data_IF_148261648936
#
_entry.id   IF_148261648936
#
_cell.length_a   1.000
_cell.length_b   1.000
_cell.length_c   1.000
_cell.angle_alpha   90.00
_cell.angle_beta   90.00
_cell.angle_gamma   90.00
#
_symmetry.space_group_name_H-M   'P 1'
#
loop_
_entity.id
_entity.type
_entity.pdbx_description
1 polymer ?
#
# COMPACT_ATOMS: atom_id res chain seq x y z
N UNK A 1 -19.59 -23.37 2.42
CA UNK A 1 -18.17 -23.91 2.24
C UNK A 1 -17.69 -24.02 1.05
N UNK A 2 -16.79 -23.83 0.42
CA UNK A 2 -16.47 -23.69 -1.05
C UNK A 2 -15.35 -24.93 -1.40
N UNK A 3 -15.63 -25.86 -2.18
CA UNK A 3 -14.92 -26.75 -2.33
C UNK A 3 -14.49 -26.73 -4.05
N UNK A 4 -13.16 -26.96 -4.59
CA UNK A 4 -13.15 -27.10 -6.02
C UNK A 4 -11.68 -28.01 -6.22
N UNK A 5 -11.97 -29.07 -7.18
CA UNK A 5 -11.12 -29.78 -7.52
C UNK A 5 -11.39 -30.73 -8.42
N UNK A 6 -10.88 -31.43 -9.02
CA UNK A 6 -10.88 -32.17 -9.72
C UNK A 6 -11.75 -33.89 -9.40
N UNK A 7 -12.79 -34.36 -9.99
CA UNK A 7 -13.45 -35.30 -9.86
C UNK A 7 -12.75 -36.70 -9.15
N UNK A 8 -11.85 -37.06 -10.08
CA UNK A 8 -10.93 -38.43 -9.45
C UNK A 8 -10.70 -37.84 -7.79
N UNK A 9 -10.43 -36.34 -7.53
CA UNK A 9 -10.01 -36.46 -6.25
C UNK A 9 -10.91 -36.01 -5.11
N UNK A 10 -11.99 -35.69 -5.66
CA UNK A 10 -13.24 -35.15 -4.67
C UNK A 10 -13.99 -36.30 -3.81
N UNK A 11 -13.55 -36.00 -2.76
CA UNK A 11 -13.90 -37.29 -1.77
C UNK A 11 -15.75 -37.23 -1.99
N UNK A 12 -15.99 -38.72 -1.83
CA UNK A 12 -17.37 -39.64 -2.14
C UNK A 12 -18.28 -38.47 -1.85
N UNK A 13 -18.44 -38.33 -0.30
CA UNK A 13 -19.61 -37.74 -0.02
C UNK A 13 -19.86 -36.46 -0.44
N UNK A 14 -18.88 -35.58 -1.48
CA UNK A 14 -19.02 -34.50 -1.72
C UNK A 14 -19.44 -34.92 -3.45
N UNK A 15 -19.23 -35.91 -3.76
CA UNK A 15 -19.62 -36.38 -5.24
C UNK A 15 -20.98 -36.69 -4.97
N UNK A 16 -21.54 -37.29 -3.89
CA UNK A 16 -22.65 -37.79 -3.50
C UNK A 16 -23.70 -36.45 -3.39
N UNK A 17 -23.40 -35.56 -3.24
CA UNK A 17 -23.81 -34.07 -3.36
C UNK A 17 -24.11 -33.73 -4.78
N UNK A 18 -23.89 -33.93 -5.58
CA UNK A 18 -23.91 -33.56 -7.03
C UNK A 18 -25.12 -34.16 -7.60
N UNK A 19 -25.74 -33.39 -7.93
CA UNK A 19 -27.17 -33.59 -8.89
C UNK A 19 -27.29 -34.00 -9.81
N UNK A 20 -26.23 -33.96 -10.74
CA UNK A 20 -25.73 -34.02 -12.34
C UNK A 20 -24.26 -34.25 -12.67
N UNK A 21 -24.09 -35.14 -13.75
CA UNK A 21 -23.03 -35.51 -13.80
C UNK A 21 -21.80 -34.56 -13.97
N UNK A 22 -20.47 -34.75 -13.62
CA UNK A 22 -19.57 -33.73 -14.48
C UNK A 22 -18.89 -34.14 -15.78
N UNK A 23 -19.36 -32.82 -16.42
CA UNK A 23 -18.75 -32.83 -18.01
C UNK A 23 -17.99 -33.28 -18.39
N UNK A 24 -17.55 -34.14 -19.23
CA UNK A 24 -15.90 -34.32 -19.74
C UNK A 24 -14.73 -33.07 -20.37
N UNK A 25 -15.55 -32.14 -20.82
CA UNK A 25 -15.39 -30.82 -21.39
C UNK A 25 -15.84 -29.62 -20.75
N UNK A 26 -15.05 -29.49 -19.35
CA UNK A 26 -16.00 -28.69 -18.39
C UNK A 26 -15.77 -28.63 -17.22
N UNK A 27 -16.67 -27.85 -16.46
CA UNK A 27 -16.76 -27.43 -14.95
C UNK A 27 -18.33 -27.95 -14.61
N UNK A 28 -18.48 -28.47 -13.55
CA UNK A 28 -19.66 -28.52 -12.97
C UNK A 28 -19.49 -26.94 -11.62
N UNK A 29 -20.60 -26.24 -11.71
CA UNK A 29 -20.69 -25.29 -10.52
C UNK A 29 -21.84 -25.93 -9.70
N UNK A 30 -21.84 -25.86 -8.78
CA UNK A 30 -23.30 -26.45 -7.79
C UNK A 30 -23.03 -26.18 -6.45
N UNK A 31 -24.41 -25.43 -6.09
CA UNK A 31 -24.80 -25.23 -4.73
C UNK A 31 -25.32 -26.10 -4.25
N UNK A 32 -25.38 -26.66 -3.06
CA UNK A 32 -25.81 -28.10 -2.24
C UNK A 32 -25.54 -27.69 -0.66
N UNK A 33 -26.35 -28.74 -0.06
CA UNK A 33 -26.75 -28.12 1.37
C UNK A 33 -26.36 -29.95 1.68
N UNK A 34 -25.94 -29.80 2.65
CA UNK A 34 -25.61 -31.28 4.16
C UNK A 34 -25.61 -31.16 5.41
N UNK A 35 -26.93 -30.85 5.75
CA UNK A 35 -27.53 -30.66 7.09
C UNK A 35 -27.31 -29.35 7.00
N UNK A 36 -26.67 -28.43 8.18
CA UNK A 36 -26.95 -27.64 7.89
C UNK A 36 -25.92 -26.30 7.25
N UNK A 37 -24.69 -27.70 6.50
CA UNK A 37 -23.63 -26.94 6.13
C UNK A 37 -24.17 -26.58 4.47
N UNK A 38 -24.27 -25.22 3.61
CA UNK A 38 -24.07 -25.57 2.39
C UNK A 38 -22.63 -24.88 2.01
N UNK A 39 -22.22 -25.63 0.87
CA UNK A 39 -21.45 -25.80 -0.13
C UNK A 39 -21.95 -25.39 -1.77
N UNK A 40 -20.47 -24.51 -1.74
CA UNK A 40 -20.69 -24.31 -3.39
C UNK A 40 -19.79 -25.75 -3.80
N UNK A 41 -19.61 -26.03 -4.76
CA UNK A 41 -18.92 -27.50 -5.67
C UNK A 41 -18.95 -27.04 -6.85
N UNK A 42 -17.24 -27.22 -7.15
CA UNK A 42 -16.81 -26.96 -8.49
C UNK A 42 -15.51 -28.07 -8.61
N UNK A 43 -16.62 -29.11 -9.58
CA UNK A 43 -15.58 -29.73 -10.00
C UNK A 43 -15.66 -29.96 -11.40
N UNK A 44 -14.33 -30.25 -11.78
CA UNK A 44 -14.17 -30.29 -13.30
C UNK A 44 -13.63 -32.29 -13.61
N UNK A 45 -13.23 -32.63 -15.11
CA UNK A 45 -12.37 -34.00 -14.88
C UNK A 45 -10.92 -33.30 -15.45
N UNK A 46 -10.68 -31.91 -15.80
CA UNK A 46 -9.90 -31.49 -16.75
C UNK A 46 -9.28 -29.49 -15.80
N UNK A 47 -8.08 -29.83 -15.43
CA UNK A 47 -7.56 -28.43 -14.72
C UNK A 47 -8.18 -27.13 -15.50
N UNK A 48 -8.11 -27.09 -16.87
CA UNK A 48 -8.22 -26.33 -17.56
C UNK A 48 -10.03 -25.64 -17.08
N UNK A 49 -10.45 -26.89 -16.88
CA UNK A 49 -11.86 -26.31 -16.77
C UNK A 49 -12.52 -25.42 -15.59
N UNK A 50 -11.45 -26.01 -14.41
CA UNK A 50 -11.59 -25.12 -13.10
C UNK A 50 -11.07 -23.75 -13.64
N UNK A 51 -10.13 -23.86 -14.02
CA UNK A 51 -9.56 -22.35 -14.65
C UNK A 51 -10.87 -21.41 -14.86
N UNK A 52 -11.64 -22.15 -16.14
CA UNK A 52 -12.81 -21.55 -16.32
C UNK A 52 -14.15 -21.05 -15.62
N UNK A 53 -14.29 -21.84 -14.52
CA UNK A 53 -15.25 -21.72 -13.57
C UNK A 53 -14.43 -20.83 -12.40
N UNK A 54 -13.34 -20.52 -12.34
CA UNK A 54 -12.84 -19.44 -11.90
C UNK A 54 -13.34 -18.32 -11.98
N UNK A 55 -12.87 -17.97 -13.38
CA UNK A 55 -12.95 -16.82 -14.03
C UNK A 55 -14.79 -16.65 -14.24
N UNK A 56 -15.53 -17.62 -14.11
CA UNK A 56 -16.63 -17.43 -14.45
C UNK A 56 -17.57 -16.13 -13.05
N UNK A 57 -16.53 -17.41 -11.77
CA UNK A 57 -17.20 -16.87 -10.49
C UNK A 57 -16.60 -15.56 -10.22
N UNK A 58 -15.51 -14.69 -10.49
CA UNK A 58 -14.91 -13.70 -10.54
C UNK A 58 -15.78 -12.70 -11.08
N UNK A 59 -16.69 -12.93 -12.14
CA UNK A 59 -17.40 -12.07 -12.33
C UNK A 59 -18.46 -12.09 -12.05
N UNK A 60 -18.94 -11.11 -11.37
CA UNK A 60 -19.93 -10.57 -10.43
C UNK A 60 -21.34 -10.29 -11.39
N UNK A 61 -21.24 -9.73 -12.51
CA UNK A 61 -22.00 -9.51 -13.32
C UNK A 61 -22.61 -10.92 -14.22
N UNK A 62 -21.82 -11.76 -14.40
CA UNK A 62 -22.45 -13.33 -15.34
C UNK A 62 -22.87 -13.87 -13.59
N UNK A 63 -22.17 -14.20 -12.70
CA UNK A 63 -22.64 -14.70 -11.32
C UNK A 63 -24.18 -14.40 -11.05
N UNK A 64 -24.28 -13.11 -11.34
CA UNK A 64 -25.84 -12.20 -10.94
C UNK A 64 -26.65 -12.65 -11.69
N UNK A 65 -25.92 -13.23 -13.00
CA UNK A 65 -27.43 -13.61 -14.30
C UNK A 65 -27.62 -15.35 -13.69
N UNK A 66 -26.84 -16.44 -12.57
CA UNK A 66 -27.21 -17.14 -12.83
C UNK A 66 -28.12 -17.61 -11.41
N UNK A 67 -29.51 -18.23 -12.34
CA UNK A 67 -30.68 -18.35 -11.42
C UNK A 67 -30.66 -19.32 -10.90
N UNK A 68 -30.22 -20.20 -11.57
CA UNK A 68 -30.44 -21.73 -11.11
C UNK A 68 -29.77 -21.75 -10.09
N UNK A 69 -29.22 -23.35 -9.31
CA UNK A 69 -28.59 -24.24 -7.95
C UNK A 69 -27.14 -24.75 -9.01
N UNK A 70 -27.43 -25.07 -10.27
CA UNK A 70 -25.70 -25.36 -10.71
C UNK A 70 -25.92 -24.80 -12.00
N UNK A 71 -24.79 -24.50 -12.71
CA UNK A 71 -24.47 -24.16 -13.89
C UNK A 71 -23.11 -25.28 -14.63
N UNK A 72 -23.22 -25.24 -15.92
CA UNK A 72 -22.05 -25.87 -16.53
C UNK A 72 -21.10 -24.75 -17.19
N UNK A 73 -19.50 -24.71 -17.10
CA UNK A 73 -19.13 -23.82 -17.46
C UNK A 73 -17.96 -25.00 -18.87
N UNK A 74 -17.81 -24.24 -19.91
CA UNK A 74 -16.85 -25.05 -20.73
C UNK A 74 -15.66 -24.61 -21.23
N UNK A 75 -14.38 -24.67 -21.40
CA UNK A 75 -13.38 -24.66 -21.46
C UNK A 75 -13.35 -23.84 -22.87
N UNK A 76 -12.54 -22.90 -22.84
CA UNK A 76 -12.02 -21.90 -23.92
C UNK A 76 -13.10 -20.53 -23.80
N UNK A 77 -14.18 -20.56 -22.87
CA UNK A 77 -15.24 -19.24 -22.71
C UNK A 77 -14.53 -18.31 -22.24
N UNK A 78 -13.88 -18.27 -21.40
CA UNK A 78 -13.00 -17.48 -20.25
C UNK A 78 -11.97 -16.89 -21.40
N UNK A 79 -11.59 -17.07 -22.11
CA UNK A 79 -9.92 -16.91 -23.04
C UNK A 79 -10.72 -15.85 -24.08
N UNK A 80 -11.62 -16.32 -24.93
CA UNK A 80 -12.20 -15.10 -25.70
C UNK A 80 -13.02 -14.02 -25.44
N UNK A 81 -12.94 -13.37 -24.03
CA UNK A 81 -13.44 -12.64 -22.89
C UNK A 81 -11.96 -11.87 -22.78
N UNK A 82 -11.24 -12.92 -22.29
CA UNK A 82 -10.19 -11.55 -21.93
C UNK A 82 -9.33 -10.88 -23.58
N UNK A 83 -9.67 -11.38 -24.58
CA UNK A 83 -9.21 -11.15 -26.18
C UNK A 83 -9.67 -9.69 -26.60
N UNK A 84 -11.13 -10.38 -26.47
CA UNK A 84 -12.07 -9.14 -26.78
C UNK A 84 -12.06 -7.78 -25.77
N UNK A 85 -11.38 -7.86 -24.42
CA UNK A 85 -11.12 -6.94 -23.61
C UNK A 85 -10.17 -6.38 -23.78
N UNK A 86 -8.85 -6.49 -24.19
CA UNK A 86 -7.51 -5.96 -24.38
C UNK A 86 -7.54 -4.57 -25.12
N UNK A 87 -8.73 -4.54 -26.14
CA UNK A 87 -8.78 -3.33 -27.05
C UNK A 87 -9.29 -1.88 -26.15
N UNK A 88 -9.27 -2.07 -24.76
CA UNK A 88 -10.05 -1.39 -24.03
C UNK A 88 -9.23 -0.67 -22.75
N UNK A 89 -8.11 -0.03 -23.64
CA UNK A 89 -7.30 1.14 -23.38
C UNK A 89 -8.11 2.35 -22.01
N UNK A 90 -8.00 1.91 -21.29
CA UNK A 90 -8.28 2.82 -19.63
C UNK A 90 -7.23 4.40 -20.06
N UNK A 91 -7.41 5.16 -20.76
CA UNK A 91 -6.84 6.53 -20.66
C UNK A 91 -7.11 6.83 -19.60
N UNK A 92 -6.34 7.15 -18.40
CA UNK A 92 -6.98 7.88 -17.07
C UNK A 92 -6.37 9.25 -17.68
N UNK A 93 -7.08 9.61 -18.38
CA UNK A 93 -7.23 11.13 -18.18
C UNK A 93 -8.30 11.93 -18.06
N UNK A 94 -8.21 11.89 -16.57
CA UNK A 94 -9.74 12.37 -16.52
C UNK A 94 -9.89 13.32 -15.75
N UNK A 95 -10.32 14.85 -16.23
CA UNK A 95 -11.60 15.55 -15.47
C UNK A 95 -12.24 15.12 -14.89
N UNK A 96 -12.81 15.60 -13.43
CA UNK A 96 -13.30 15.44 -12.37
C UNK A 96 -13.81 15.80 -11.54
N UNK A 97 -15.18 16.19 -11.44
CA UNK A 97 -15.92 16.99 -10.29
C UNK A 97 -15.69 16.61 -8.96
N UNK A 98 -16.05 17.44 -7.76
CA UNK A 98 -16.01 17.04 -6.62
C UNK A 98 -17.12 16.33 -6.29
N UNK A 99 -18.41 16.48 -7.28
CA UNK A 99 -19.69 15.31 -7.47
C UNK A 99 -19.18 14.44 -7.99
N UNK A 100 -18.48 14.14 -8.78
CA UNK A 100 -18.12 12.26 -9.48
C UNK A 100 -17.30 11.81 -7.89
N UNK A 101 -16.70 12.58 -7.27
CA UNK A 101 -15.90 11.88 -5.74
C UNK A 101 -16.42 11.70 -4.66
N UNK A 102 -17.77 12.96 -4.74
CA UNK A 102 -18.14 12.62 -3.07
C UNK A 102 -19.62 12.92 -2.78
N UNK A 103 -20.28 12.80 -4.52
CA UNK A 103 -21.41 12.26 -4.75
C UNK A 103 -22.04 14.07 -4.71
N UNK A 104 -22.04 14.99 -3.96
CA UNK A 104 -21.94 16.22 -3.61
C UNK A 104 -21.27 17.41 -3.66
N UNK A 105 -21.25 18.95 -3.18
CA UNK A 105 -20.45 19.50 -3.18
C UNK A 105 -20.19 19.50 -1.31
N UNK A 106 -18.76 19.45 -1.13
CA UNK A 106 -18.20 19.46 0.75
C UNK A 106 -18.79 20.54 1.70
N UNK A 107 -19.08 20.38 2.75
CA UNK A 107 -19.34 21.16 3.62
C UNK A 107 -18.54 20.90 4.84
N UNK A 108 -18.02 22.02 5.17
CA UNK A 108 -17.40 22.59 6.73
C UNK A 108 -18.57 22.97 7.40
N UNK A 109 -18.59 23.09 9.33
CA UNK A 109 -19.73 23.69 9.59
C UNK A 109 -18.75 23.53 11.13
N UNK A 110 -18.67 25.09 11.84
CA UNK A 110 -18.18 25.04 13.10
C UNK A 110 -16.89 26.23 13.21
N UNK A 111 -16.98 26.65 14.18
CA UNK A 111 -15.78 27.62 14.10
C UNK A 111 -14.34 26.83 14.35
N UNK A 112 -13.06 27.24 14.18
CA UNK A 112 -11.62 27.39 14.07
C UNK A 112 -11.14 26.04 13.07
N UNK A 113 -10.35 25.05 13.49
CA UNK A 113 -10.53 24.22 12.20
C UNK A 113 -11.33 23.20 11.72
N UNK A 114 -11.53 23.08 10.45
CA UNK A 114 -12.27 22.31 9.92
C UNK A 114 -11.51 21.22 9.21
N UNK A 115 -11.53 20.20 8.82
CA UNK A 115 -10.47 19.73 8.24
C UNK A 115 -11.86 18.22 7.51
N UNK A 116 -11.44 17.73 5.76
CA UNK A 116 -11.96 16.97 5.25
C UNK A 116 -10.54 16.59 4.45
N UNK A 117 -10.54 15.06 4.58
CA UNK A 117 -9.46 14.44 2.95
C UNK A 117 -10.50 13.82 2.16
N UNK A 118 -10.29 14.58 0.81
CA UNK A 118 -10.82 13.86 -0.45
C UNK A 118 -9.56 12.77 -0.98
N UNK A 119 -10.30 11.73 -1.44
CA UNK A 119 -9.48 10.54 -1.43
C UNK A 119 -9.80 10.36 -3.53
N UNK A 120 -8.58 10.50 -3.74
CA UNK A 120 -8.63 11.17 -5.77
C UNK A 120 -8.65 10.02 -6.25
N UNK A 121 -9.86 9.47 -7.58
CA UNK A 121 -9.96 8.37 -7.93
C UNK A 121 -9.20 8.09 -8.78
N UNK A 122 -7.72 7.44 -8.31
CA UNK A 122 -6.59 7.29 -8.88
C UNK A 122 -6.04 6.01 -8.42
N UNK A 123 -5.86 5.24 -9.46
CA UNK A 123 -5.64 3.15 -8.91
C UNK A 123 -4.26 3.57 -9.22
N UNK A 124 -3.31 2.36 -7.93
CA UNK A 124 -2.34 2.30 -7.31
C UNK A 124 -1.48 2.29 -8.19
N UNK A 125 -1.76 1.45 -9.58
CA UNK A 125 -0.97 1.30 -10.77
C UNK A 125 -0.28 2.31 -11.74
N UNK A 126 -0.87 3.69 -11.01
CA UNK A 126 -0.97 4.90 -11.81
C UNK A 126 -0.42 5.92 -10.71
N UNK A 127 0.17 7.02 -11.17
CA UNK A 127 1.05 7.59 -10.72
C UNK A 127 0.56 9.20 -11.49
N UNK A 128 0.31 10.15 -10.38
CA UNK A 128 -0.42 11.74 -11.45
C UNK A 128 1.11 11.93 -11.73
N UNK A 129 0.58 12.71 -12.90
CA UNK A 129 1.77 13.66 -13.28
C UNK A 129 1.73 14.72 -12.42
N UNK A 130 2.77 15.81 -12.85
CA UNK A 130 2.97 17.33 -12.41
C UNK A 130 2.01 18.33 -13.40
N UNK A 131 1.29 17.83 -14.01
CA UNK A 131 0.43 18.45 -14.79
C UNK A 131 -1.51 18.58 -14.11
N UNK A 132 -1.03 17.86 -13.33
CA UNK A 132 -2.42 17.90 -12.21
C UNK A 132 -3.04 19.48 -11.65
N UNK A 133 -3.97 19.61 -11.70
CA UNK A 133 -4.67 21.14 -11.74
C UNK A 133 -5.74 20.68 -10.79
N UNK A 134 -6.16 21.69 -9.77
CA UNK A 134 -7.44 21.65 -9.22
C UNK A 134 -7.74 23.33 -9.33
N UNK A 135 -9.28 22.80 -9.54
CA UNK A 135 -9.96 24.29 -9.36
C UNK A 135 -11.01 23.91 -8.39
N UNK A 136 -11.17 24.90 -7.42
CA UNK A 136 -12.23 24.67 -6.16
C UNK A 136 -12.95 26.10 -5.89
N UNK A 137 -14.20 25.86 -6.41
CA UNK A 137 -15.23 26.93 -6.02
C UNK A 137 -15.94 26.70 -4.75
N UNK A 138 -15.07 27.89 -4.13
CA UNK A 138 -15.31 28.33 -2.67
C UNK A 138 -16.53 28.93 -2.46
N UNK A 139 -17.01 28.96 -1.13
CA UNK A 139 -18.21 29.92 -0.67
C UNK A 139 -17.87 29.88 0.99
N UNK A 140 -18.15 30.63 1.87
CA UNK A 140 -17.80 30.98 3.33
C UNK A 140 -18.54 31.53 4.22
N UNK A 141 -19.16 31.80 4.98
CA UNK A 141 -19.98 33.08 6.06
C UNK A 141 -19.41 34.24 5.97
N UNK A 142 -19.94 35.41 6.00
CA UNK A 142 -19.77 36.53 6.09
C UNK A 142 -19.39 36.91 7.91
N UNK A 143 -19.43 36.45 8.26
CA UNK A 143 -19.61 36.66 10.07
C UNK A 143 -18.11 35.84 10.47
N UNK A 144 -17.12 35.84 9.78
CA UNK A 144 -15.60 35.69 9.84
C UNK A 144 -14.79 36.71 10.29
N UNK A 145 -13.18 36.47 10.80
CA UNK A 145 -12.30 37.49 11.27
C UNK A 145 -11.52 36.93 9.86
N UNK A 146 -11.73 37.67 9.13
CA UNK A 146 -10.67 37.84 7.67
C UNK A 146 -9.20 38.07 8.35
N UNK A 147 -8.84 38.80 8.89
CA UNK A 147 -7.78 39.00 9.02
C UNK A 147 -6.86 37.30 9.82
N UNK A 148 -7.80 36.90 9.87
CA UNK A 148 -7.29 35.45 10.89
C UNK A 148 -7.75 33.74 9.57
N UNK A 149 -8.71 34.13 9.48
CA UNK A 149 -9.23 33.29 8.20
C UNK A 149 -8.58 32.97 7.09
N UNK A 150 -8.25 31.33 6.80
CA UNK A 150 -7.80 31.03 5.99
C UNK A 150 -7.65 29.79 5.38
N UNK A 151 -7.93 29.21 4.24
CA UNK A 151 -8.30 27.91 3.59
C UNK A 151 -6.59 27.33 3.29
N UNK A 152 -6.27 26.04 3.69
CA UNK A 152 -4.94 25.38 3.35
C UNK A 152 -5.37 24.02 2.79
N UNK A 153 -4.79 23.47 1.28
CA UNK A 153 -4.88 22.95 0.67
C UNK A 153 -3.36 22.04 1.01
N UNK A 154 -3.87 20.35 1.80
CA UNK A 154 -2.21 20.09 1.83
C UNK A 154 -2.70 18.56 0.82
N UNK A 155 -1.05 18.04 0.00
CA UNK A 155 -1.30 16.88 -0.69
C UNK A 155 -0.86 16.09 0.68
N UNK A 156 -2.14 14.55 0.27
CA UNK A 156 -1.94 13.79 1.42
C UNK A 156 -2.48 14.04 2.94
N UNK A 157 -2.26 14.00 3.73
CA UNK A 157 -2.03 15.02 5.08
C UNK A 157 -1.05 15.81 5.31
N UNK A 158 -0.28 16.71 4.87
CA UNK A 158 1.04 17.24 5.29
C UNK A 158 1.98 17.80 4.57
N UNK A 159 1.35 17.48 3.40
CA UNK A 159 2.60 18.90 1.90
C UNK A 159 1.76 19.77 1.89
N UNK A 160 1.84 21.14 2.55
CA UNK A 160 1.16 22.35 1.47
C UNK A 160 1.28 22.60 0.23
N UNK A 161 0.19 22.34 -0.42
CA UNK A 161 0.30 22.85 -1.73
C UNK A 161 -0.20 24.11 -2.24
N UNK A 162 -0.95 24.88 -1.05
CA UNK A 162 -1.74 26.12 -1.06
C UNK A 162 -1.99 26.47 -0.18
N UNK A 163 -2.27 27.89 0.10
CA UNK A 163 -2.66 28.65 0.91
C UNK A 163 -3.65 30.04 0.80
N UNK A 164 -4.70 30.16 1.19
CA UNK A 164 -5.09 31.31 0.86
C UNK A 164 -5.96 31.83 1.71
N UNK A 165 -5.66 33.25 1.82
CA UNK A 165 -6.35 34.41 3.30
C UNK A 165 -7.91 34.29 2.53
N UNK A 166 -9.17 34.02 3.58
CA UNK A 166 -10.46 34.03 3.15
C UNK A 166 -10.48 36.02 3.35
N UNK A 167 -11.56 36.19 2.33
CA UNK A 167 -11.30 37.56 2.27
C UNK A 167 -13.26 37.81 2.05
N UNK A 168 -13.81 39.52 2.85
CA UNK A 168 -15.20 39.79 2.68
C UNK A 168 -16.17 39.58 1.24
N UNK A 169 -15.16 39.74 0.08
CA UNK A 169 -15.16 39.63 -1.31
C UNK A 169 -15.32 38.42 -1.76
N UNK A 170 -14.91 37.55 -1.18
CA UNK A 170 -14.57 35.95 -1.77
C UNK A 170 -15.64 34.82 -1.14
N UNK A 171 -16.64 35.68 0.26
CA UNK A 171 -17.21 35.52 0.81
C UNK A 171 -18.63 34.59 0.26
N UNK A 172 -19.39 35.51 -1.09
CA UNK A 172 -20.35 34.81 -2.13
C UNK A 172 -19.57 33.96 -3.11
N UNK A 173 -18.48 33.49 -3.13
CA UNK A 173 -18.00 32.36 -3.94
C UNK A 173 -16.16 33.63 -4.94
N UNK A 174 -15.46 32.40 -4.38
CA UNK A 174 -14.66 32.74 -5.13
C UNK A 174 -13.68 30.98 -6.01
N UNK A 175 -13.16 31.45 -6.87
CA UNK A 175 -12.29 30.08 -7.41
C UNK A 175 -11.05 29.91 -7.32
N UNK A 176 -10.25 28.95 -6.35
CA UNK A 176 -9.06 28.83 -6.06
C UNK A 176 -8.57 28.13 -7.29
N UNK A 177 -7.21 27.92 -7.78
CA UNK A 177 -6.80 26.94 -9.15
C UNK A 177 -5.10 26.85 -8.49
N UNK A 178 -4.60 25.50 -8.28
CA UNK A 178 -3.68 25.83 -8.17
C UNK A 178 -2.78 24.24 -8.52
N UNK A 179 -1.56 23.52 -8.22
CA UNK A 179 -1.54 22.38 -9.08
C UNK A 179 -0.12 21.52 -7.73
N UNK A 180 -0.12 20.30 -8.19
CA UNK A 180 1.14 19.12 -7.26
C UNK A 180 2.31 19.74 -7.99
N UNK A 181 3.07 19.95 -6.78
CA UNK A 181 4.25 20.05 -7.00
C UNK A 181 5.18 18.51 -7.53
N UNK A 182 6.04 18.61 -8.39
CA UNK A 182 6.47 17.44 -8.69
C UNK A 182 7.20 16.77 -8.07
N UNK A 183 7.98 17.37 -7.10
CA UNK A 183 8.29 16.36 -5.91
C UNK A 183 7.23 15.85 -4.80
N UNK A 184 5.76 16.62 -4.55
CA UNK A 184 5.44 15.98 -4.02
C UNK A 184 4.56 15.20 -4.61
N UNK A 185 4.72 13.98 -5.50
CA UNK A 185 3.64 13.22 -6.13
C UNK A 185 4.80 12.15 -6.25
N UNK A 186 4.16 11.26 -5.96
CA UNK A 186 4.19 9.71 -5.17
C UNK A 186 4.55 9.78 -3.54
N UNK A 187 4.81 10.42 -2.79
CA UNK A 187 5.15 10.64 -1.38
C UNK A 187 3.71 10.65 -0.68
N UNK A 188 2.91 10.42 -0.86
CA UNK A 188 1.49 10.60 -0.08
C UNK A 188 0.41 9.86 -0.55
N UNK A 189 0.31 9.08 -1.60
CA UNK A 189 -0.43 8.94 -2.05
C UNK A 189 -1.46 9.58 -3.17
N UNK A 190 -2.67 9.02 -3.08
CA UNK A 190 -3.78 10.09 -4.02
C UNK A 190 -4.49 10.79 -3.28
N UNK A 191 -4.19 12.00 -2.57
CA UNK A 191 -5.52 12.28 -1.79
C UNK A 191 -5.23 14.16 -1.19
N UNK A 192 -6.24 14.85 -1.44
CA UNK A 192 -6.19 16.05 -0.93
C UNK A 192 -6.71 16.54 0.46
N UNK A 193 -5.90 16.68 1.08
CA UNK A 193 -6.88 17.86 2.56
C UNK A 193 -6.58 18.99 2.45
N UNK A 194 -8.33 19.44 2.37
CA UNK A 194 -8.68 20.78 2.53
C UNK A 194 -8.71 20.89 4.50
N UNK A 195 -8.27 22.07 4.74
CA UNK A 195 -8.69 22.38 5.93
C UNK A 195 -8.80 23.86 5.96
N UNK A 196 -9.98 24.37 6.41
CA UNK A 196 -9.75 25.62 6.52
C UNK A 196 -10.42 25.83 8.28
N UNK A 197 -9.49 27.17 8.51
CA UNK A 197 -9.40 28.07 9.70
C UNK A 197 -10.28 29.29 9.78
N UNK A 198 -11.49 28.70 10.21
CA UNK A 198 -13.01 29.75 10.16
C UNK A 198 -12.76 30.45 11.45
N UNK A 199 -12.00 31.65 11.10
CA UNK A 199 -11.77 32.10 12.96
C UNK A 199 -13.22 33.07 12.87
N UNK A 200 -13.70 33.29 14.55
CA UNK A 200 -14.81 34.55 15.02
C UNK A 200 -14.47 35.60 15.60
N UNK A 201 -14.76 36.83 15.46
CA UNK A 201 -14.28 38.11 16.20
C UNK A 201 -14.71 38.19 17.86
N UNK A 202 -15.96 37.84 17.91
CA UNK A 202 -16.77 37.20 19.18
C UNK A 202 -17.67 35.66 19.23
N UNK A 203 -16.73 35.06 19.71
CA UNK A 203 -17.42 33.85 20.07
C UNK A 203 -18.75 33.56 21.00
N UNK A 204 -18.60 34.36 21.78
CA UNK A 204 -19.87 34.08 22.72
C UNK A 204 -21.03 34.73 21.96
N UNK A 205 -21.04 35.86 21.55
CA UNK A 205 -21.85 36.10 20.54
C UNK A 205 -22.65 35.40 19.57
N UNK A 206 -21.78 35.03 18.40
CA UNK A 206 -21.54 33.79 17.72
C UNK A 206 -22.16 32.61 18.35
N UNK A 207 -21.95 31.77 19.14
CA UNK A 207 -22.72 30.86 19.94
C UNK A 207 -23.86 31.06 20.33
N UNK A 208 -24.68 32.26 20.98
CA UNK A 208 -25.79 32.90 21.21
C UNK A 208 -26.58 32.91 20.18
N UNK A 209 -26.49 33.47 18.86
CA UNK A 209 -27.35 33.35 17.50
C UNK A 209 -27.21 32.42 17.05
N UNK A 210 -26.91 31.69 17.10
CA UNK A 210 -26.32 30.13 16.40
C UNK A 210 -26.14 30.52 15.06
N UNK A 211 -25.39 31.19 15.23
CA UNK A 211 -24.90 31.73 13.33
C UNK A 211 -23.52 30.84 13.14
N UNK A 212 -23.48 30.21 12.96
CA UNK A 212 -21.82 28.65 13.36
C UNK A 212 -21.80 29.51 11.76
N UNK A 213 -19.61 29.60 12.02
CA UNK A 213 -19.39 29.98 10.68
C UNK A 213 -19.38 28.79 9.75
N UNK A 214 -19.47 28.97 8.47
CA UNK A 214 -19.43 27.60 7.77
C UNK A 214 -18.40 28.07 6.64
N UNK A 215 -18.10 26.90 5.55
CA UNK A 215 -17.48 26.97 4.26
C UNK A 215 -18.13 26.27 3.55
N UNK A 216 -17.92 26.06 2.11
CA UNK A 216 -18.58 25.20 1.32
C UNK A 216 -18.01 24.90 -0.07
N UNK A 217 -17.62 23.63 -0.51
CA UNK A 217 -16.50 23.72 -2.10
C UNK A 217 -17.59 23.18 -2.73
N UNK A 218 -18.02 23.65 -3.71
CA UNK A 218 -18.94 23.99 -4.65
C UNK A 218 -18.96 22.08 -5.38
N UNK A 219 -19.81 21.31 -6.08
CA UNK A 219 -20.12 20.43 -6.66
C UNK A 219 -19.55 20.15 -7.88
N UNK A 220 -19.60 21.18 -8.70
CA UNK A 220 -18.74 21.88 -9.70
C UNK A 220 -17.55 21.65 -9.78
N UNK A 221 -16.21 22.25 -8.63
CA UNK A 221 -15.25 22.06 -8.93
C UNK A 221 -14.81 21.39 -9.42
N UNK A 222 -13.42 21.43 -10.06
CA UNK A 222 -12.78 20.39 -11.27
C UNK A 222 -11.27 20.27 -10.77
N UNK A 223 -11.13 18.88 -11.23
CA UNK A 223 -9.90 18.52 -11.28
C UNK A 223 -9.47 17.68 -12.01
N UNK A 224 -8.46 17.88 -12.65
CA UNK A 224 -7.51 17.45 -14.17
C UNK A 224 -6.37 16.50 -13.38
N UNK A 225 -7.00 15.39 -13.88
CA UNK A 225 -5.97 14.42 -13.10
C UNK A 225 -5.27 13.57 -14.03
N UNK A 226 -4.02 14.24 -14.71
CA UNK A 226 -3.75 13.57 -16.10
C UNK A 226 -2.58 12.33 -15.08
N UNK A 227 -2.12 11.03 -15.07
CA UNK A 227 -1.89 10.02 -14.84
C UNK A 227 -1.15 9.40 -15.79
N UNK A 228 0.31 8.69 -15.74
CA UNK A 228 0.78 7.62 -15.72
C UNK A 228 0.61 6.50 -14.83
N UNK A 229 2.00 5.33 -16.16
CA UNK A 229 2.13 4.00 -15.43
C UNK A 229 2.98 3.92 -13.79
N UNK A 230 2.49 3.98 -12.87
CA UNK A 230 3.32 3.81 -11.62
C UNK A 230 4.14 2.56 -11.82
N UNK A 231 5.74 2.86 -11.82
CA UNK A 231 6.64 1.78 -12.19
C UNK A 231 7.17 1.03 -11.04
N UNK A 232 7.02 2.26 -9.83
CA UNK A 232 8.05 2.58 -8.52
C UNK A 232 7.43 0.95 -7.28
N UNK A 233 8.67 0.41 -7.41
CA UNK A 233 8.33 -1.00 -6.85
C UNK A 233 8.18 -0.73 -5.28
N UNK A 234 7.23 -0.32 -4.77
CA UNK A 234 6.74 -0.52 -3.15
C UNK A 234 5.62 -1.21 -2.50
N UNK A 235 5.25 -1.57 -1.64
CA UNK A 235 4.47 -2.49 -1.05
C UNK A 235 2.87 -1.64 -0.96
N UNK A 236 3.05 -1.00 -0.88
CA UNK A 236 2.30 0.14 -0.05
C UNK A 236 1.23 0.28 -1.59
N UNK A 237 2.21 0.28 -2.77
CA UNK A 237 1.29 0.11 -4.49
C UNK A 237 0.38 -0.85 -4.65
N UNK A 238 0.63 -2.12 -3.86
CA UNK A 238 0.04 -3.15 -4.15
C UNK A 238 -1.48 -3.25 -3.75
N UNK A 239 -2.04 -3.84 -5.15
CA UNK A 239 -2.03 -4.87 -6.15
C UNK A 239 -0.57 -4.30 -7.82
N UNK A 240 -0.33 -3.47 -7.57
CA UNK A 240 0.23 -2.78 -8.59
C UNK A 240 2.02 -3.74 -7.98
N UNK A 241 2.37 -4.34 -9.28
CA UNK A 241 2.56 -4.59 -10.63
C UNK A 241 1.80 -5.62 -11.32
N UNK A 242 1.58 -6.41 -10.24
CA UNK A 242 1.01 -7.70 -10.85
C UNK A 242 -0.38 -7.32 -11.20
N UNK A 243 -1.01 -6.47 -10.69
CA UNK A 243 -3.27 -5.98 -11.24
C UNK A 243 -2.42 -4.24 -11.80
N UNK A 244 -2.54 -4.25 -13.41
CA UNK A 244 -3.06 -3.14 -14.22
C UNK A 244 -4.28 -2.91 -14.56
N UNK A 245 -4.94 -2.08 -14.84
CA UNK A 245 -6.21 -1.47 -15.35
C UNK A 245 -7.15 -2.80 -14.82
N UNK A 246 -6.90 -3.26 -13.74
CA UNK A 246 -8.10 -3.86 -12.65
C UNK A 246 -8.08 -5.50 -13.25
N UNK A 247 -6.99 -6.11 -14.14
CA UNK A 247 -6.52 -7.14 -14.22
C UNK A 247 -5.25 -7.49 -14.04
N UNK A 248 -5.42 -9.13 -14.00
CA UNK A 248 -3.92 -9.96 -13.44
C UNK A 248 -2.68 -9.31 -14.32
N UNK A 249 -1.95 -8.87 -14.35
CA UNK A 249 -0.81 -8.39 -15.18
C UNK A 249 0.56 -9.39 -15.84
N UNK A 250 0.00 -10.52 -16.53
CA UNK A 250 1.00 -11.51 -16.57
C UNK A 250 1.52 -12.16 -15.48
N UNK A 251 0.90 -12.81 -14.75
CA UNK A 251 1.62 -12.71 -13.06
C UNK A 251 1.39 -14.88 -13.64
N UNK A 252 2.93 -14.54 -12.74
CA UNK A 252 3.03 -16.38 -12.24
C UNK A 252 3.58 -16.94 -10.74
N UNK A 253 2.73 -17.04 -10.34
CA UNK A 253 2.86 -17.86 -9.00
C UNK A 253 3.28 -19.44 -9.05
N UNK A 254 4.14 -19.27 -8.02
CA UNK A 254 5.45 -20.18 -7.43
C UNK A 254 5.38 -20.86 -6.67
N UNK A 255 5.21 -22.17 -6.17
CA UNK A 255 4.97 -22.78 -5.09
C UNK A 255 5.93 -23.82 -4.86
N UNK A 256 6.07 -24.05 -3.54
CA UNK A 256 7.28 -25.45 -3.36
C UNK A 256 6.49 -26.72 -4.12
N UNK A 257 7.11 -27.70 -4.22
CA UNK A 257 7.08 -29.06 -4.81
C UNK A 257 5.93 -29.03 -4.45
N UNK A 258 6.35 -29.58 -3.13
CA UNK A 258 5.22 -30.48 -1.93
C UNK A 258 4.94 -29.06 -0.41
N UNK A 259 4.69 -28.33 -1.55
CA UNK A 259 3.62 -27.30 -0.52
C UNK A 259 2.62 -27.30 0.88
N UNK A 260 3.30 -26.91 1.89
CA UNK A 260 2.94 -27.10 3.27
C UNK A 260 1.00 -26.51 3.09
N UNK A 261 0.15 -27.07 4.00
CA UNK A 261 -0.85 -26.31 4.02
C UNK A 261 -0.84 -24.87 4.45
N UNK A 262 0.32 -24.00 4.95
CA UNK A 262 0.59 -23.03 5.23
C UNK A 262 0.48 -22.07 4.14
N UNK A 263 1.60 -22.84 3.25
CA UNK A 263 2.18 -22.22 2.07
C UNK A 263 0.96 -21.77 1.01
N UNK A 264 0.01 -22.76 1.11
CA UNK A 264 -0.81 -22.95 -0.01
C UNK A 264 -2.25 -21.75 1.04
N UNK A 265 -2.07 -21.61 1.82
CA UNK A 265 -2.85 -20.70 2.95
C UNK A 265 -2.77 -19.27 2.54
N UNK A 266 -1.58 -19.00 2.68
CA UNK A 266 -0.56 -17.55 2.12
C UNK A 266 -0.62 -17.63 1.03
N UNK A 267 -0.41 -18.30 0.03
CA UNK A 267 -0.91 -18.27 -1.24
C UNK A 267 -1.82 -17.61 -1.84
N UNK A 268 -3.26 -18.20 -1.14
CA UNK A 268 -4.73 -17.77 -1.03
C UNK A 268 -4.82 -16.63 -0.88
N UNK A 269 -4.28 -16.27 0.19
CA UNK A 269 -4.27 -14.76 1.36
C UNK A 269 -3.40 -13.51 0.00
N UNK A 270 -2.03 -14.34 -0.69
CA UNK A 270 -2.12 -13.04 -1.73
C UNK A 270 -2.40 -12.83 -2.35
N UNK A 271 -3.47 -13.92 -3.21
CA UNK A 271 -3.80 -13.72 -4.15
C UNK A 271 -5.25 -12.99 -3.87
N UNK A 272 -5.75 -13.53 -2.79
CA UNK A 272 -7.15 -12.68 -2.38
C UNK A 272 -6.38 -11.08 -2.38
N UNK A 273 -5.58 -10.47 -2.00
CA UNK A 273 -5.29 -8.98 -2.00
C UNK A 273 -5.06 -8.53 -2.77
N UNK A 274 -4.37 -9.20 -4.18
CA UNK A 274 -3.87 -8.45 -5.12
C UNK A 274 -5.12 -8.96 -6.28
N UNK A 275 -6.11 -9.54 -6.12
CA UNK A 275 -7.28 -9.50 -6.73
C UNK A 275 -8.40 -8.80 -6.71
N UNK A 276 -8.11 -8.38 -5.28
CA UNK A 276 -8.80 -7.34 -4.88
C UNK A 276 -9.44 -5.67 -5.87
N UNK A 277 -10.79 -6.02 -6.34
CA UNK A 277 -11.21 -5.02 -7.30
C UNK A 277 -10.79 -5.58 -8.37
N UNK A 278 -9.60 -6.48 -8.86
CA UNK A 278 -10.24 -6.98 -10.34
C UNK A 278 -11.25 -7.40 -10.81
N UNK A 279 -11.03 -7.01 -12.38
CA UNK A 279 -11.67 -7.89 -13.15
C UNK A 279 -11.75 -9.27 -13.62
N UNK A 280 -12.49 -10.18 -14.25
CA UNK A 280 -11.72 -11.59 -14.30
C UNK A 280 -11.07 -11.18 -15.73
N UNK A 281 -10.53 -12.20 -16.40
CA UNK A 281 -9.67 -12.15 -17.42
C UNK A 281 -8.14 -11.14 -17.37
N UNK A 282 -7.58 -11.91 -16.27
CA UNK A 282 -6.11 -11.83 -16.49
C UNK A 282 -5.34 -12.54 -16.56
N UNK A 283 -4.05 -12.80 -16.77
CA UNK A 283 -3.12 -13.82 -17.28
C UNK A 283 -2.45 -13.94 -16.17
N UNK A 284 -2.96 -14.54 -15.05
CA UNK A 284 -2.27 -15.43 -13.91
C UNK A 284 -2.07 -17.31 -14.20
N UNK A 285 -0.59 -17.65 -13.56
CA UNK A 285 -0.84 -19.03 -13.62
C UNK A 285 -0.16 -19.69 -12.54
N UNK A 286 -0.52 -20.77 -12.12
CA UNK A 286 -0.09 -20.92 -10.81
C UNK A 286 1.34 -22.20 -11.27
N UNK A 287 1.97 -22.66 -10.72
CA UNK A 287 2.53 -23.58 -11.12
C UNK A 287 3.55 -23.99 -9.70
N UNK A 288 4.38 -25.36 -9.58
CA UNK A 288 4.90 -25.56 -8.74
C UNK A 288 6.91 -25.09 -9.26
N UNK A 289 7.74 -25.04 -7.76
CA UNK A 289 8.97 -24.55 -8.51
C UNK A 289 10.12 -26.21 -9.52
N UNK A 290 9.51 -26.83 -9.20
CA UNK A 290 10.00 -27.86 -10.91
C UNK A 290 9.74 -27.40 -11.87
N UNK A 291 8.39 -27.15 -12.09
CA UNK A 291 8.19 -26.75 -13.16
C UNK A 291 8.55 -25.35 -13.55
N UNK A 292 9.43 -24.67 -12.96
CA UNK A 292 9.67 -23.31 -13.36
C UNK A 292 10.74 -23.27 -14.19
N UNK A 293 10.88 -22.78 -15.60
CA UNK A 293 11.55 -22.06 -16.55
C UNK A 293 11.76 -21.04 -16.82
N UNK A 294 13.05 -19.89 -16.72
CA UNK A 294 13.03 -18.82 -17.29
C UNK A 294 12.85 -19.02 -18.21
N UNK A 295 13.09 -19.24 -19.20
CA UNK A 295 13.07 -18.99 -20.89
C UNK A 295 11.26 -18.77 -21.07
N UNK A 296 10.49 -19.39 -20.26
CA UNK A 296 9.05 -19.63 -20.76
C UNK A 296 8.21 -18.56 -19.94
N UNK A 297 8.67 -18.13 -18.57
CA UNK A 297 8.05 -17.52 -17.34
C UNK A 297 8.82 -16.00 -16.97
N UNK A 298 10.10 -16.21 -17.49
CA UNK A 298 11.01 -15.35 -17.36
C UNK A 298 11.06 -13.72 -18.06
N UNK A 299 9.76 -13.69 -18.44
CA UNK A 299 9.12 -12.27 -18.32
C UNK A 299 7.85 -12.23 -18.28
N UNK A 300 7.29 -12.70 -16.85
CA UNK A 300 6.18 -12.41 -16.01
C UNK A 300 6.53 -11.32 -15.00
N UNK A 301 5.61 -11.40 -14.09
CA UNK A 301 5.55 -11.20 -12.52
C UNK A 301 5.28 -12.33 -11.89
N UNK A 302 6.69 -12.55 -11.30
CA UNK A 302 6.86 -13.37 -10.41
C UNK A 302 6.30 -13.02 -9.11
N UNK A 303 5.47 -14.36 -8.11
CA UNK A 303 5.04 -14.04 -6.60
C UNK A 303 5.80 -15.83 -6.71
N UNK A 304 6.65 -16.05 -5.58
CA UNK A 304 7.46 -16.95 -5.01
C UNK A 304 7.11 -17.13 -3.70
N UNK A 305 5.80 -17.96 -3.39
CA UNK A 305 5.63 -18.25 -1.87
C UNK A 305 6.43 -19.55 -1.50
N UNK A 306 6.76 -19.63 -0.13
CA UNK A 306 7.32 -21.13 0.49
C UNK A 306 7.88 -21.02 1.52
N UNK A 307 8.50 -21.85 1.78
CA UNK A 307 9.80 -21.96 2.85
C UNK A 307 11.48 -21.91 2.06
N UNK A 308 11.69 -21.44 2.56
CA UNK A 308 12.99 -20.77 2.12
C UNK A 308 13.84 -22.24 1.32
N UNK A 309 14.23 -23.49 2.46
CA UNK A 309 14.53 -24.60 2.29
C UNK A 309 14.01 -25.83 1.21
N UNK A 310 12.31 -25.66 1.11
CA UNK A 310 11.78 -26.54 0.26
C UNK A 310 11.34 -26.01 -1.35
N UNK A 311 11.78 -24.42 -1.70
CA UNK A 311 11.33 -24.20 -3.01
C UNK A 311 12.49 -23.93 -3.63
N UNK A 312 12.88 -24.37 -4.60
CA UNK A 312 14.07 -24.57 -5.57
C UNK A 312 14.19 -23.53 -6.52
N UNK A 313 13.16 -22.46 -6.52
CA UNK A 313 13.73 -21.17 -7.23
C UNK A 313 13.78 -20.06 -6.60
N UNK A 314 13.76 -20.04 -5.17
CA UNK A 314 13.94 -19.23 -3.94
C UNK A 314 15.38 -19.20 -3.45
N UNK A 315 16.12 -20.41 -3.88
CA UNK A 315 17.68 -21.17 -3.60
C UNK A 315 18.06 -20.13 -4.96
N UNK A 316 16.79 -20.11 -6.46
CA UNK A 316 18.11 -19.94 -7.45
C UNK A 316 18.00 -18.03 -7.27
N UNK A 317 17.02 -17.59 -6.71
CA UNK A 317 16.78 -15.81 -6.99
C UNK A 317 17.79 -15.61 -5.68
N UNK A 318 18.00 -16.32 -4.38
CA UNK A 318 18.35 -15.34 -3.29
C UNK A 318 19.73 -15.19 -3.22
N UNK A 319 20.45 -14.87 -4.57
CA UNK A 319 21.89 -14.12 -4.38
C UNK A 319 21.12 -12.32 -4.53
N UNK A 320 19.91 -12.54 -5.56
CA UNK A 320 19.10 -11.46 -6.34
C UNK A 320 18.49 -10.63 -4.99
N UNK A 321 17.93 -11.25 -3.68
CA UNK A 321 16.98 -10.92 -2.64
C UNK A 321 17.54 -9.70 -1.82
N UNK A 322 16.23 -8.71 -0.75
CA UNK A 322 17.00 -7.58 -0.46
C UNK A 322 17.62 -8.61 0.68
N UNK A 323 16.38 -9.39 1.48
CA UNK A 323 16.49 -10.09 2.69
C UNK A 323 17.17 -11.23 2.06
N UNK A 324 18.48 -12.01 1.84
CA UNK A 324 19.11 -13.12 1.28
C UNK A 324 18.73 -14.08 2.44
N UNK A 325 18.76 -15.48 2.35
CA UNK A 325 19.06 -16.56 3.12
C UNK A 325 20.44 -17.11 3.40
N UNK A 326 21.04 -17.38 4.17
CA UNK A 326 22.12 -18.48 4.46
C UNK A 326 22.12 -19.90 3.32
N UNK A 327 23.48 -19.77 3.00
CA UNK A 327 24.06 -21.02 1.86
C UNK A 327 22.89 -22.25 2.14
N UNK A 328 23.06 -22.66 3.20
CA UNK A 328 21.75 -23.51 3.80
C UNK A 328 20.08 -23.26 3.83
N UNK A 329 19.92 -22.03 3.81
CA UNK A 329 18.42 -21.53 3.43
C UNK A 329 17.97 -21.51 4.85
N UNK A 330 18.41 -22.02 6.04
CA UNK A 330 17.81 -22.75 7.11
C UNK A 330 17.69 -20.98 8.19
N UNK A 331 18.09 -19.90 7.55
CA UNK A 331 18.05 -18.48 8.45
C UNK A 331 18.10 -17.35 7.42
N UNK A 332 17.65 -16.20 7.51
CA UNK A 332 18.18 -14.63 7.03
C UNK A 332 19.73 -14.70 7.34
N UNK A 333 20.14 -14.23 6.32
CA UNK A 333 21.77 -13.90 6.28
C UNK A 333 21.83 -12.48 7.10
N UNK A 334 23.04 -12.21 7.60
CA UNK A 334 23.41 -11.05 7.83
C UNK A 334 22.88 -9.31 7.19
N UNK A 335 22.17 -8.34 6.83
CA UNK A 335 22.23 -7.28 6.28
C UNK A 335 22.44 -6.31 6.90
N UNK A 336 23.14 -5.17 5.95
CA UNK A 336 23.67 -4.12 6.79
C UNK A 336 22.09 -3.30 7.09
N UNK A 337 20.65 -3.45 6.85
CA UNK A 337 19.89 -2.74 6.95
C UNK A 337 18.99 -3.65 8.47
N UNK A 338 19.50 -4.32 8.76
CA UNK A 338 19.14 -5.32 9.49
C UNK A 338 20.00 -6.41 10.45
N UNK A 339 20.58 -5.46 11.39
CA UNK A 339 21.14 -6.85 12.74
C UNK A 339 20.34 -7.79 13.67
N UNK A 340 20.76 -8.68 13.16
CA UNK A 340 19.57 -10.01 13.61
C UNK A 340 20.63 -10.86 14.60
N UNK A 341 20.05 -10.93 15.55
CA UNK A 341 20.45 -12.51 16.25
C UNK A 341 20.40 -13.64 15.31
N UNK A 342 20.57 -14.81 16.34
CA UNK A 342 20.49 -15.78 14.86
C UNK A 342 19.37 -16.81 15.15
N UNK A 343 18.66 -16.78 16.68
CA UNK A 343 17.28 -16.98 16.40
C UNK A 343 16.28 -16.16 15.71
N UNK A 344 16.51 -14.98 15.72
CA UNK A 344 15.34 -14.06 15.17
C UNK A 344 16.20 -14.26 13.73
N UNK A 345 16.87 -14.19 12.80
CA UNK A 345 17.09 -14.54 11.77
C UNK A 345 16.74 -16.04 11.06
N UNK A 346 16.32 -16.95 12.21
CA UNK A 346 15.46 -18.45 12.00
C UNK A 346 14.32 -18.03 12.02
N UNK A 347 13.64 -17.39 12.89
CA UNK A 347 11.90 -17.32 13.31
C UNK A 347 11.70 -16.26 12.28
N UNK A 348 12.18 -15.63 11.36
CA UNK A 348 11.87 -14.26 11.31
C UNK A 348 11.72 -14.67 9.44
N UNK A 349 10.05 -13.83 8.97
CA UNK A 349 9.72 -14.29 7.78
C UNK A 349 9.55 -12.75 6.38
N UNK A 350 9.89 -13.19 5.60
CA UNK A 350 9.74 -11.27 4.68
C UNK A 350 8.80 -11.62 3.22
N UNK A 351 8.52 -10.68 3.39
CA UNK A 351 7.63 -9.83 2.30
C UNK A 351 8.73 -9.04 1.21
N UNK A 352 9.18 -9.49 -0.03
CA UNK A 352 9.58 -8.37 -0.63
C UNK A 352 9.82 -8.14 -1.98
N UNK A 353 9.21 -6.56 -2.54
CA UNK A 353 9.17 -6.53 -4.02
C UNK A 353 10.20 -6.11 -4.43
N UNK A 354 10.61 -6.33 -5.87
CA UNK A 354 11.96 -5.96 -6.36
C UNK A 354 11.58 -5.73 -7.77
N UNK A 355 12.81 -5.84 -8.71
CA UNK A 355 13.03 -6.50 -10.21
C UNK A 355 12.90 -7.99 -10.04
N UNK A 356 12.73 -8.29 -11.09
CA UNK A 356 12.72 -9.93 -11.47
C UNK A 356 14.00 -9.61 -12.26
N UNK A 357 14.83 -11.20 -11.76
CA UNK A 357 16.22 -11.37 -12.04
C UNK A 357 16.32 -11.54 -13.54
N UNK A 358 15.10 -12.04 -13.89
CA UNK A 358 14.86 -12.76 -15.53
C UNK A 358 14.54 -11.52 -16.08
N UNK A 359 14.02 -10.54 -16.00
CA UNK A 359 14.01 -9.46 -16.71
C UNK A 359 13.45 -8.19 -15.34
N UNK A 360 13.98 -6.95 -16.17
CA UNK A 360 14.19 -6.00 -14.95
C UNK A 360 13.01 -5.25 -15.20
N UNK A 361 11.70 -5.04 -16.39
CA UNK A 361 11.16 -4.26 -16.87
C UNK A 361 9.86 -5.60 -15.95
N UNK A 362 9.70 -6.79 -15.21
CA UNK A 362 9.02 -7.40 -14.69
C UNK A 362 9.46 -7.17 -12.75
N UNK A 363 8.16 -7.34 -11.79
CA UNK A 363 8.36 -7.52 -10.48
C UNK A 363 8.32 -9.06 -10.21
N UNK A 364 9.58 -8.73 -9.47
CA UNK A 364 9.35 -10.17 -8.02
C UNK A 364 8.86 -10.09 -6.96
N UNK A 365 8.08 -10.98 -6.07
CA UNK A 365 7.49 -10.26 -5.30
C UNK A 365 7.42 -12.02 -4.34
N UNK A 366 8.51 -12.03 -3.22
CA UNK A 366 8.63 -13.38 -2.49
C UNK A 366 7.86 -13.05 -1.17
N UNK A 367 7.21 -14.08 -0.70
CA UNK A 367 6.92 -14.28 0.82
C UNK A 367 6.85 -15.56 0.94
N UNK A 368 8.53 -15.54 2.10
CA UNK A 368 9.15 -16.59 2.51
C UNK A 368 9.53 -16.53 4.03
N UNK A 369 9.54 -17.50 4.81
CA UNK A 369 10.83 -17.91 6.02
C UNK A 369 11.75 -19.37 6.16
N UNK A 370 12.21 -19.39 6.94
CA UNK A 370 12.94 -20.74 6.97
C UNK A 370 12.11 -21.71 7.98
N UNK A 371 10.65 -21.18 8.75
CA UNK A 371 10.13 -22.10 9.48
C UNK A 371 8.72 -21.91 8.81
N UNK A 372 8.06 -22.68 9.39
CA UNK A 372 6.37 -22.44 9.16
C UNK A 372 5.37 -22.01 10.03
N UNK A 373 6.57 -21.35 11.29
CA UNK A 373 6.02 -20.56 12.00
C UNK A 373 6.53 -19.39 12.00
N UNK A 374 7.49 -18.91 10.89
CA UNK A 374 7.73 -17.71 10.49
C UNK A 374 6.36 -16.94 8.97
N UNK A 375 5.72 -18.21 8.50
CA UNK A 375 4.85 -18.32 7.54
C UNK A 375 3.59 -17.66 8.23
N UNK A 376 3.17 -18.21 9.33
CA UNK A 376 2.17 -18.00 9.62
C UNK A 376 2.35 -16.71 10.58
N UNK A 377 3.00 -16.32 11.11
CA UNK A 377 3.31 -14.82 11.36
C UNK A 377 3.08 -13.43 10.46
N UNK A 378 3.38 -13.93 9.23
CA UNK A 378 3.77 -13.35 7.59
C UNK A 378 2.01 -13.00 7.40
N UNK A 379 1.43 -14.84 7.33
CA UNK A 379 0.29 -14.78 6.68
C UNK A 379 -0.65 -14.02 7.98
N UNK A 380 -0.63 -13.98 8.89
CA UNK A 380 -1.46 -13.83 9.71
C UNK A 380 -0.97 -12.06 10.06
N UNK A 381 0.18 -11.28 9.70
CA UNK A 381 -0.09 -10.15 9.51
C UNK A 381 0.03 -9.03 8.07
N UNK A 382 -0.55 -10.29 6.98
CA UNK A 382 -1.57 -9.90 5.88
C UNK A 382 -3.24 -10.12 5.44
N UNK A 383 -3.47 -10.86 7.23
CA UNK A 383 -5.01 -11.06 7.11
C UNK A 383 -5.69 -9.79 7.15
N UNK A 384 -5.28 -8.41 7.74
CA UNK A 384 -6.46 -7.83 8.43
C UNK A 384 -6.17 -6.39 7.24
N UNK A 385 -6.83 -5.86 6.81
CA UNK A 385 -7.12 -4.94 5.86
C UNK A 385 -6.65 -3.64 7.27
N UNK A 386 -6.32 -3.60 8.13
CA UNK A 386 -5.42 -2.48 8.86
C UNK A 386 -3.79 -2.82 8.79
N UNK A 387 -3.46 -4.07 8.46
CA UNK A 387 -2.09 -4.46 8.63
C UNK A 387 -1.57 -3.98 7.51
N UNK A 388 -2.67 -4.40 6.26
CA UNK A 388 -2.41 -4.24 4.81
C UNK A 388 -2.32 -2.72 4.58
N UNK A 389 -2.88 -1.98 5.15
CA UNK A 389 -2.52 -0.33 4.69
C UNK A 389 -1.27 -0.16 5.51
N UNK A 390 -0.85 -0.67 6.25
CA UNK A 390 0.46 -0.20 6.68
C UNK A 390 1.87 -1.27 6.13
N UNK A 391 1.75 -1.90 4.61
CA UNK A 391 2.21 -2.15 3.82
C UNK A 391 3.22 -1.46 3.29
N UNK A 392 4.61 -1.04 3.28
CA UNK A 392 5.45 -0.25 2.25
C UNK A 392 6.62 -0.50 2.87
N UNK A 393 7.18 0.41 1.07
CA UNK A 393 9.12 0.19 1.13
C UNK A 393 8.91 -0.95 0.47
N UNK A 394 10.00 -1.48 0.40
CA UNK A 394 10.36 -2.75 -0.30
C UNK A 394 10.81 -3.82 -0.12
N UNK A 395 10.69 -3.79 1.33
CA UNK A 395 10.85 -5.37 2.17
C UNK A 395 10.21 -5.47 3.48
N UNK A 396 8.92 -6.11 3.67
CA UNK A 396 8.59 -6.17 5.25
C UNK A 396 9.35 -7.50 5.91
N UNK A 397 9.67 -7.11 6.93
CA UNK A 397 10.38 -8.47 7.64
C UNK A 397 9.07 -8.72 9.10
N UNK A 398 9.13 -9.58 8.95
CA UNK A 398 8.11 -10.08 9.80
C UNK A 398 8.75 -10.95 11.22
N UNK A 399 8.86 -10.65 12.41
CA UNK A 399 9.69 -11.25 13.50
C UNK A 399 8.72 -12.52 14.35
N UNK A 400 9.42 -13.42 15.14
CA UNK A 400 8.92 -14.96 15.49
C UNK A 400 7.53 -14.41 16.24
N UNK A 401 7.36 -12.89 16.76
CA UNK A 401 6.23 -12.53 17.67
C UNK A 401 5.66 -12.08 17.26
N UNK A 402 5.10 -11.59 16.04
CA UNK A 402 4.65 -11.06 14.69
C UNK A 402 4.79 -9.81 14.44
N UNK A 403 5.96 -9.30 14.75
CA UNK A 403 6.27 -7.52 14.88
C UNK A 403 6.59 -7.86 13.34
N UNK A 404 6.37 -6.05 13.16
CA UNK A 404 6.98 -6.28 12.00
C UNK A 404 7.13 -4.80 11.33
N UNK A 405 8.72 -4.44 10.38
CA UNK A 405 9.44 -3.88 10.30
C UNK A 405 10.08 -3.54 8.35
N UNK A 406 9.32 -2.71 7.91
CA UNK A 406 10.08 -1.79 6.34
C UNK A 406 10.72 -1.38 6.06
N UNK A 407 12.04 -2.10 5.27
CA UNK A 407 12.69 -1.43 4.18
C UNK A 407 12.71 -0.85 3.43
N UNK A 408 13.29 0.12 2.23
CA UNK A 408 13.76 0.98 1.35
C UNK A 408 15.33 0.43 0.92
N UNK A 409 15.62 -0.41 -0.06
CA UNK A 409 16.89 -0.68 -0.41
C UNK A 409 17.14 0.15 -1.72
N UNK A 410 16.05 0.84 -2.72
CA UNK A 410 16.27 1.95 -3.38
C UNK A 410 16.06 2.93 -2.95
N UNK A 411 17.43 3.80 -3.53
CA UNK A 411 17.52 5.72 -3.21
C UNK A 411 16.43 6.38 -3.88
N UNK A 412 15.99 6.88 -3.66
CA UNK A 412 14.78 7.82 -4.79
C UNK A 412 15.12 8.88 -5.21
N UNK A 413 15.95 8.63 -6.52
CA UNK A 413 16.07 9.24 -7.39
C UNK A 413 15.88 10.76 -7.39
N UNK A 414 14.62 11.15 -7.07
CA UNK A 414 14.15 12.64 -6.80
C UNK A 414 14.76 13.18 -5.85
N UNK A 415 15.35 12.48 -4.25
CA UNK A 415 16.17 12.84 -3.49
C UNK A 415 17.51 13.23 -3.72
N UNK A 416 17.92 12.43 -5.25
CA UNK A 416 19.17 13.07 -4.94
C UNK A 416 20.00 14.13 -6.57
N UNK A 417 18.77 14.64 -7.05
CA UNK A 417 18.62 15.41 -8.57
C UNK A 417 18.87 16.59 -7.23
N UNK A 418 18.58 16.99 -6.27
CA UNK A 418 18.88 18.26 -5.53
C UNK A 418 19.69 18.34 -4.01
N UNK A 419 19.79 17.03 -3.67
CA UNK A 419 21.17 17.03 -2.49
C UNK A 419 22.36 17.37 -3.06
N UNK A 420 22.39 18.71 -3.13
CA UNK A 420 23.47 19.26 -2.54
C UNK A 420 24.01 19.20 -0.99
N UNK A 421 25.18 18.28 -1.23
CA UNK A 421 25.02 17.83 0.37
C UNK A 421 25.02 18.79 1.57
N UNK A 422 23.95 19.32 2.63
CA UNK A 422 23.78 20.13 2.86
C UNK A 422 25.24 20.84 3.61
N UNK A 423 25.72 21.91 3.15
CA UNK A 423 26.99 22.37 4.34
C UNK A 423 26.78 22.41 5.59
N UNK A 424 27.74 22.73 6.88
CA UNK A 424 27.69 22.05 7.72
C UNK A 424 26.93 23.65 8.08
N UNK A 425 26.75 24.75 7.45
CA UNK A 425 26.10 25.98 7.67
C UNK A 425 24.50 25.44 8.13
N UNK A 426 24.47 24.60 6.57
CA UNK A 426 22.51 24.70 6.09
C UNK A 426 21.98 23.54 7.86
N UNK A 427 23.08 22.75 8.07
CA UNK A 427 22.34 21.50 9.12
C UNK A 427 22.34 22.21 9.96
N UNK A 428 23.59 23.75 10.70
CA UNK A 428 23.14 24.48 11.81
C UNK A 428 21.93 25.11 11.73
N UNK A 429 21.72 25.39 10.35
CA UNK A 429 19.97 26.45 10.30
C UNK A 429 18.83 25.81 10.64
N UNK A 430 18.92 24.18 10.07
CA UNK A 430 17.75 23.61 10.32
C UNK A 430 17.44 23.15 11.50
N UNK A 431 18.90 22.70 12.35
CA UNK A 431 18.05 22.23 13.73
C UNK A 431 18.63 23.48 14.75
N UNK A 432 18.38 24.82 14.68
CA UNK A 432 18.95 25.84 15.10
C UNK A 432 18.57 25.96 17.17
N UNK A 433 17.28 25.54 16.63
CA UNK A 433 16.46 25.20 18.02
C UNK A 433 17.59 24.23 19.45
N UNK A 434 17.47 22.86 18.52
CA UNK A 434 18.50 21.83 19.88
C UNK A 434 19.62 22.26 20.38
N UNK A 435 20.40 22.40 18.71
CA UNK A 435 21.82 23.07 18.90
C UNK A 435 21.84 24.58 19.27
N UNK A 436 20.99 25.60 19.76
CA UNK A 436 21.62 26.58 20.30
C UNK A 436 21.02 26.07 21.91
N UNK A 437 20.41 25.34 22.15
CA UNK A 437 20.09 24.63 23.44
C UNK A 437 21.63 24.06 23.85
N UNK A 438 22.05 23.20 22.76
CA UNK A 438 23.34 22.02 23.79
C UNK A 438 24.57 23.20 23.48
N UNK A 439 24.93 23.68 22.77
CA UNK A 439 25.88 24.69 22.74
C UNK A 439 26.16 25.97 23.81
N UNK A 440 24.70 26.24 24.53
CA UNK A 440 24.42 27.02 25.58
C UNK A 440 24.80 25.93 26.84
N UNK A 441 24.09 24.53 27.00
CA UNK A 441 24.50 23.24 28.22
C UNK A 441 25.77 23.07 27.78
N UNK A 442 26.34 23.37 26.95
CA UNK A 442 28.23 23.48 26.77
C UNK A 442 28.61 24.44 27.19
N UNK A 443 28.16 25.67 27.36
CA UNK A 443 28.32 26.92 27.62
C UNK A 443 28.75 26.79 29.31
N UNK A 444 27.32 26.68 29.88
CA UNK A 444 26.95 26.35 31.28
C UNK A 444 28.13 25.57 31.95
N UNK A 445 28.56 24.68 31.37
CA UNK A 445 29.18 23.75 31.81
C UNK A 445 30.32 24.19 31.74
N UNK A 446 31.35 24.29 31.01
CA UNK A 446 32.50 25.17 31.21
C UNK A 446 32.65 26.15 32.10
N UNK A 447 31.80 26.96 32.48
CA UNK A 447 31.72 28.35 33.31
C UNK A 447 31.49 27.19 34.50
N UNK A 448 30.97 26.46 34.99
CA UNK A 448 30.72 25.89 36.43
C UNK A 448 32.32 24.66 36.32
N UNK A 449 32.36 23.76 35.87
CA UNK A 449 34.59 23.89 35.55
C UNK A 449 35.12 24.69 35.48
N UNK A 450 34.71 26.08 35.15
CA UNK A 450 36.38 26.78 35.32
C UNK A 450 35.97 27.70 37.30
N UNK A 451 34.66 27.75 37.36
CA UNK A 451 34.52 28.22 38.35
C UNK A 451 34.70 26.98 39.81
N UNK A 452 34.77 25.91 39.84
CA UNK A 452 35.11 24.43 40.42
C UNK A 452 36.83 24.69 40.60
N UNK A 453 37.78 24.78 39.13
CA UNK A 453 39.11 25.02 39.18
C UNK A 453 39.21 26.08 40.06
N UNK A 454 38.58 27.33 39.71
CA UNK A 454 39.17 28.18 40.35
C UNK A 454 39.09 28.28 42.23
N UNK A 455 37.98 27.90 41.92
CA UNK A 455 37.52 27.40 43.84
C UNK A 455 38.56 26.40 44.42
N UNK A 456 38.86 25.36 43.67
CA UNK A 456 39.94 24.47 44.03
C UNK A 456 41.43 25.10 44.58
N UNK A 457 41.44 26.00 43.54
CA UNK A 457 42.96 26.59 43.41
C UNK A 457 42.95 27.78 44.67
N UNK A 458 41.52 28.24 45.23
CA UNK A 458 41.58 29.31 46.09
C UNK A 458 41.62 28.88 47.52
N UNK A 459 41.11 27.88 47.77
CA UNK A 459 40.85 26.42 49.06
C UNK A 459 42.55 26.20 48.98
N UNK A 460 43.16 25.62 47.93
CA UNK A 460 44.69 25.17 47.82
C UNK A 460 45.63 26.42 48.63
N UNK A 461 45.17 27.65 48.19
CA UNK A 461 45.99 28.70 48.13
C UNK A 461 45.97 29.38 49.96
N UNK A 462 44.94 28.82 50.24
CA UNK A 462 44.15 29.39 51.82
C UNK A 462 45.01 27.89 52.34
N UNK A 463 45.14 26.59 52.27
CA UNK A 463 45.77 25.92 52.96
C UNK A 463 46.95 25.87 53.53
N UNK A 464 47.41 26.47 52.02
CA UNK A 464 49.32 27.06 52.25
C UNK A 464 49.52 28.01 52.83
N UNK A 465 48.84 29.08 53.33
CA UNK A 465 48.64 30.22 53.92
C UNK A 465 48.79 30.50 55.42
N UNK A 466 47.83 28.94 55.81
CA UNK A 466 47.10 28.41 57.78
C UNK A 466 48.53 27.57 57.93
N UNK A 467 49.32 26.75 57.13
CA UNK A 467 50.49 25.54 57.42
C UNK A 467 52.05 26.71 57.39
N UNK A 468 51.76 27.92 57.51
CA UNK A 468 52.94 28.78 58.00
C UNK A 468 52.45 29.51 59.62
#
# INVERSE_FOLDING_TARGET
MLYVGLKKNTPEHLLSLLTQSVPATGALVQRATDGDTSYLLIVAEEEAALSEAAALLSDTSRVAQLHTSQTYVSVGEAQQYALASETSGLTLAGQYTIKDISGNGISFSGPFTQKMTIYLPVAKDYVLSSESRFSFDIRYSENLDFDRSLVTFYWGTNIPLYSHKLTKEGATGETLTFSVPADAIGEAGSSITVVFDLEIKDLDCTVRSMNTPWAYIAANSSLYLPAGENTTLNLANLPAPFQRASRMNNVVMILSDDATQTELTLAGRIMAMLGAGSTPYGLLKVIRAENFQAAAYGNSNLIVVGLSDRNSVLKQINPYLHFQYTDDMTSLAESTKLVMTADYAHEASVLQLMKSPYNEAMALLTASAATEAGLQNLMARLSTEKNRWSLGKEALVVDGYGGASSYQFTVSTALTQNAEKPSFADVIVQNREPMTLLLVGMGCMLVLLLAAVLLLVRIHHRRKYDDK
#
